data_IF_436187187514
#
_entry.id   IF_436187187514
#
_cell.length_a   1.000
_cell.length_b   1.000
_cell.length_c   1.000
_cell.angle_alpha   90.00
_cell.angle_beta   90.00
_cell.angle_gamma   90.00
#
_symmetry.space_group_name_H-M   'P 1'
#
loop_
_entity.id
_entity.type
_entity.pdbx_description
1 polymer ?
#
# COMPACT_ATOMS: atom_id res chain seq x y z
N UNK A 1 -19.25 -8.33 -7.88
CA UNK A 1 -18.06 -8.09 -8.28
C UNK A 1 -17.59 -7.79 -10.36
N UNK A 2 -16.61 -7.31 -10.68
CA UNK A 2 -16.11 -7.18 -12.04
C UNK A 2 -15.84 -8.46 -12.38
N UNK A 3 -15.37 -9.59 -11.41
CA UNK A 3 -14.59 -10.95 -11.44
C UNK A 3 -15.65 -11.97 -11.68
N UNK A 4 -16.15 -12.61 -12.91
CA UNK A 4 -17.27 -13.74 -12.36
C UNK A 4 -16.86 -14.57 -11.49
N UNK A 5 -17.66 -15.24 -10.75
CA UNK A 5 -17.53 -16.01 -9.84
C UNK A 5 -16.25 -15.87 -8.63
N UNK A 6 -16.22 -14.59 -8.44
CA UNK A 6 -15.49 -14.14 -7.17
C UNK A 6 -15.95 -14.44 -5.85
N UNK A 7 -15.59 -15.08 -5.20
CA UNK A 7 -15.61 -15.06 -3.75
C UNK A 7 -15.08 -14.71 -2.45
N UNK A 8 -15.08 -14.12 -1.34
CA UNK A 8 -14.46 -13.01 -0.44
C UNK A 8 -13.20 -14.29 0.02
N UNK A 9 -13.05 -15.25 -0.02
CA UNK A 9 -12.29 -16.38 0.55
C UNK A 9 -11.03 -16.32 0.03
N UNK A 10 -10.84 -15.98 -1.74
CA UNK A 10 -10.13 -16.29 -3.01
C UNK A 10 -9.35 -15.10 -2.34
N UNK A 11 -9.52 -13.91 -1.59
CA UNK A 11 -8.79 -12.67 -1.25
C UNK A 11 -7.58 -13.46 -0.26
N UNK A 12 -8.29 -14.03 1.05
CA UNK A 12 -7.51 -14.83 1.65
C UNK A 12 -6.58 -15.79 1.37
N UNK A 13 -7.10 -16.84 0.35
CA UNK A 13 -5.83 -17.60 -0.23
C UNK A 13 -4.83 -16.55 -0.74
N UNK A 14 -5.42 -16.07 -1.45
CA UNK A 14 -4.01 -15.19 -2.12
C UNK A 14 -3.07 -14.34 -1.27
N UNK A 15 -3.77 -14.06 -0.08
CA UNK A 15 -3.11 -13.60 1.06
C UNK A 15 -2.18 -14.30 1.61
N UNK A 16 -2.65 -15.85 2.17
CA UNK A 16 -1.88 -16.65 2.53
C UNK A 16 -1.05 -17.28 1.65
N UNK A 17 -1.01 -17.31 0.46
CA UNK A 17 -0.07 -17.38 -0.90
C UNK A 17 0.81 -16.80 -0.89
N UNK A 18 0.73 -15.52 -0.49
CA UNK A 18 1.71 -14.33 -0.46
C UNK A 18 1.79 -13.99 -1.72
N UNK A 19 0.60 -13.89 -2.61
CA UNK A 19 0.63 -13.88 -4.26
C UNK A 19 0.64 -11.89 -4.29
N UNK A 20 -0.74 -11.37 -2.91
CA UNK A 20 -1.06 -10.49 -2.82
C UNK A 20 -0.44 -9.88 -1.32
N UNK A 21 -0.52 -8.90 -1.38
CA UNK A 21 0.06 -7.80 0.09
C UNK A 21 -1.40 -6.52 0.33
N UNK A 22 -1.53 -6.64 1.40
CA UNK A 22 -2.71 -5.40 1.95
C UNK A 22 -1.81 -4.25 2.20
N UNK A 23 -2.08 -2.94 1.61
CA UNK A 23 -1.62 -1.94 1.59
C UNK A 23 -2.77 -0.82 1.55
N UNK A 24 -2.43 0.68 1.77
CA UNK A 24 -2.83 2.18 1.68
C UNK A 24 -1.96 2.09 0.20
N UNK A 25 -3.23 2.12 -1.17
CA UNK A 25 -2.91 2.84 -2.26
C UNK A 25 -3.27 4.05 -2.36
N UNK A 26 -4.73 4.78 -2.58
CA UNK A 26 -5.55 5.67 -2.55
C UNK A 26 -6.54 5.67 -1.24
N UNK A 27 -6.87 4.37 -0.63
CA UNK A 27 -7.47 3.62 -0.13
C UNK A 27 -6.87 2.32 0.77
N UNK A 28 -7.18 1.77 1.62
CA UNK A 28 -7.21 -0.06 1.72
C UNK A 28 -7.64 -0.79 0.52
N UNK A 29 -6.36 -1.26 0.07
CA UNK A 29 -6.63 -2.11 -1.11
C UNK A 29 -5.85 -3.24 -0.93
N UNK A 30 -5.91 -4.33 -1.75
CA UNK A 30 -4.69 -5.58 -1.93
C UNK A 30 -4.05 -5.60 -3.16
N UNK A 31 -2.71 -5.13 -3.25
CA UNK A 31 -1.91 -5.15 -4.51
C UNK A 31 -0.93 -6.07 -4.43
N UNK A 32 -0.38 -6.53 -5.71
CA UNK A 32 0.31 -7.41 -6.58
C UNK A 32 1.90 -7.62 -5.23
N UNK A 33 1.89 -8.43 -4.92
CA UNK A 33 3.37 -9.01 -3.60
C UNK A 33 4.72 -8.15 -4.95
N UNK A 34 4.53 -7.98 -6.57
CA UNK A 34 5.45 -8.09 -7.30
C UNK A 34 5.61 -6.41 -7.18
N UNK A 35 4.76 -5.79 -6.91
CA UNK A 35 4.52 -3.94 -6.75
C UNK A 35 4.91 -3.50 -5.00
N UNK A 36 5.52 -4.52 -4.43
CA UNK A 36 5.73 -4.02 -2.54
C UNK A 36 6.56 -2.67 -2.90
N UNK A 37 7.96 -3.12 -3.53
CA UNK A 37 9.15 -1.96 -3.75
C UNK A 37 8.15 -0.74 -3.83
N UNK A 38 7.39 -0.78 -4.68
CA UNK A 38 6.04 0.53 -5.06
C UNK A 38 5.75 1.38 -3.73
N UNK A 39 5.28 0.39 -2.41
CA UNK A 39 4.86 1.17 -1.61
C UNK A 39 5.87 1.18 -0.48
N UNK A 40 7.37 1.12 -0.61
CA UNK A 40 8.48 1.62 0.10
C UNK A 40 8.42 2.89 0.42
N UNK A 41 8.31 4.00 -0.96
CA UNK A 41 8.66 5.27 -0.70
C UNK A 41 7.34 5.85 0.05
N UNK A 42 5.93 5.51 0.27
CA UNK A 42 5.27 5.94 1.24
C UNK A 42 5.63 5.44 3.01
N UNK A 43 6.10 4.36 2.80
CA UNK A 43 6.79 3.63 3.85
C UNK A 43 7.87 4.41 4.53
N UNK A 44 8.38 4.49 3.84
CA UNK A 44 9.84 5.18 4.08
C UNK A 44 9.67 6.97 5.01
N UNK A 45 8.79 7.37 3.92
CA UNK A 45 8.36 8.84 4.39
C UNK A 45 7.73 8.59 5.91
N UNK A 46 6.90 7.74 5.89
CA UNK A 46 5.81 7.71 7.41
C UNK A 46 6.72 7.39 8.51
N UNK A 47 8.07 6.34 7.99
CA UNK A 47 8.81 6.10 9.13
C UNK A 47 10.09 7.00 9.80
N UNK A 48 10.51 7.88 8.27
CA UNK A 48 11.13 9.02 8.80
C UNK A 48 10.75 10.08 9.18
N UNK A 49 9.02 10.56 9.46
CA UNK A 49 8.20 10.87 9.50
C UNK A 49 8.05 12.96 8.64
N UNK A 50 9.04 12.31 7.77
CA UNK A 50 8.12 13.26 6.74
C UNK A 50 6.86 13.36 6.10
N UNK A 51 6.22 12.10 6.56
CA UNK A 51 4.49 11.91 6.54
C UNK A 51 4.23 11.46 7.74
N UNK A 52 2.83 11.50 8.42
CA UNK A 52 2.57 11.37 9.03
C UNK A 52 1.26 10.67 9.02
N UNK A 53 1.04 9.31 9.75
CA UNK A 53 -0.12 8.71 9.47
C UNK A 53 -1.08 9.33 10.80
N UNK A 54 -0.42 8.81 11.70
CA UNK A 54 -0.59 9.59 13.38
C UNK A 54 0.28 10.50 13.33
N UNK A 55 -0.11 11.86 14.30
CA UNK A 55 1.04 12.68 14.88
C UNK A 55 1.30 12.75 15.82
N UNK A 56 1.54 11.65 16.63
CA UNK A 56 2.27 11.29 17.96
C UNK A 56 1.93 10.21 18.21
N UNK A 57 3.02 9.13 17.50
CA UNK A 57 2.97 7.65 17.76
C UNK A 57 3.45 7.23 19.50
N UNK A 58 3.18 6.41 19.81
CA UNK A 58 3.76 6.12 20.74
C UNK A 58 4.59 4.72 20.65
N UNK A 59 6.03 5.63 20.86
CA UNK A 59 6.73 4.70 19.98
C UNK A 59 7.01 3.50 21.06
N UNK A 60 7.36 4.04 22.74
CA UNK A 60 7.42 2.87 23.55
C UNK A 60 5.94 1.75 23.66
N UNK A 61 5.10 1.87 23.39
CA UNK A 61 4.31 0.94 22.78
C UNK A 61 4.17 0.17 21.48
N UNK A 62 4.97 0.78 20.37
CA UNK A 62 5.12 0.25 19.25
C UNK A 62 6.31 -0.60 19.23
N UNK A 63 7.37 -0.38 20.21
CA UNK A 63 8.55 -1.09 20.61
C UNK A 63 8.09 -2.50 21.42
N UNK A 64 7.58 -2.37 22.40
CA UNK A 64 6.76 -3.56 23.26
C UNK A 64 5.90 -4.47 22.00
N UNK A 65 5.24 -3.78 21.47
CA UNK A 65 4.52 -4.54 20.72
C UNK A 65 5.31 -5.03 19.22
N UNK A 66 6.52 -4.89 18.86
CA UNK A 66 7.38 -5.11 17.77
C UNK A 66 7.73 -6.82 18.77
N UNK A 67 8.51 -6.29 19.95
CA UNK A 67 9.06 -7.37 20.63
C UNK A 67 7.91 -8.47 20.97
N UNK A 68 7.12 -8.32 21.34
CA UNK A 68 5.94 -9.59 21.45
C UNK A 68 5.22 -10.34 19.72
N UNK A 69 5.37 -9.44 19.14
CA UNK A 69 5.25 -10.65 17.62
C UNK A 69 6.25 -10.99 17.31
N UNK A 70 7.83 -10.83 17.84
CA UNK A 70 8.41 -11.13 17.42
C UNK A 70 8.96 -12.47 18.36
N UNK A 71 8.44 -12.56 19.52
CA UNK A 71 8.74 -13.41 20.77
C UNK A 71 7.80 -14.68 20.71
N UNK A 72 6.31 -14.16 20.16
CA UNK A 72 5.31 -14.93 20.37
C UNK A 72 4.52 -14.98 19.43
N UNK A 73 4.58 -14.37 18.26
CA UNK A 73 4.17 -14.67 16.59
C UNK A 73 3.25 -13.51 16.46
N UNK A 74 2.82 -14.02 15.49
CA UNK A 74 1.76 -12.92 15.16
C UNK A 74 0.35 -12.36 15.56
N UNK A 75 0.08 -11.15 15.58
CA UNK A 75 -0.79 -10.49 16.80
C UNK A 75 -2.11 -9.74 15.94
N UNK A 76 -3.32 -10.02 16.87
CA UNK A 76 -4.46 -9.42 16.07
C UNK A 76 -4.48 -8.22 17.15
N UNK A 77 -4.94 -7.27 16.92
CA UNK A 77 -5.15 -6.14 17.67
C UNK A 77 -6.37 -5.99 19.21
N UNK A 78 -7.13 -7.14 19.01
CA UNK A 78 -8.60 -7.40 19.95
C UNK A 78 -7.45 -8.27 20.38
N UNK A 79 -6.54 -8.97 20.44
CA UNK A 79 -5.19 -9.91 21.34
C UNK A 79 -4.65 -9.66 22.44
N UNK A 80 -4.35 -7.96 22.05
CA UNK A 80 -3.12 -7.04 22.89
C UNK A 80 -3.61 -7.37 24.20
N UNK A 81 -4.85 -7.10 24.89
CA UNK A 81 -5.49 -7.00 26.31
C UNK A 81 -5.54 -8.32 27.35
N UNK A 82 -5.27 -9.28 26.26
CA UNK A 82 -5.48 -11.04 26.71
C UNK A 82 -4.48 -11.39 27.17
N UNK A 83 -2.72 -11.08 27.44
CA UNK A 83 -1.93 -11.61 28.35
C UNK A 83 -1.44 -10.45 29.00
N UNK A 84 -1.43 -11.24 30.43
CA UNK A 84 -0.71 -10.92 31.23
C UNK A 84 -0.58 -9.27 31.67
N UNK A 85 -1.06 -8.66 31.16
CA UNK A 85 -1.28 -6.98 31.56
C UNK A 85 -2.49 -6.93 32.58
N UNK A 86 -2.80 -7.20 33.52
CA UNK A 86 -3.53 -7.01 34.42
C UNK A 86 -4.26 -5.56 34.53
N UNK A 87 -3.82 -4.61 33.17
CA UNK A 87 -4.36 -3.02 33.56
C UNK A 87 -4.91 -2.38 32.38
N UNK A 88 -5.44 -3.33 31.42
CA UNK A 88 -6.05 -3.06 30.08
C UNK A 88 -7.50 -2.84 30.53
N UNK A 89 -7.72 -1.72 30.70
CA UNK A 89 -9.23 -1.56 30.78
C UNK A 89 -10.13 -0.81 29.33
N UNK A 90 -10.96 -1.12 29.45
CA UNK A 90 -11.90 -0.82 27.52
C UNK A 90 -11.30 0.22 26.42
N UNK A 91 -10.80 1.08 27.37
CA UNK A 91 -10.04 2.15 26.74
C UNK A 91 -8.34 2.11 26.32
N UNK A 92 -7.77 0.94 26.58
CA UNK A 92 -6.62 0.38 26.41
C UNK A 92 -6.46 0.11 24.94
N UNK A 93 -7.50 -0.44 24.47
CA UNK A 93 -7.33 -1.23 23.08
C UNK A 93 -7.37 -0.26 21.97
N UNK A 94 -7.67 1.20 21.92
CA UNK A 94 -7.47 1.84 20.90
C UNK A 94 -5.86 2.07 20.48
N UNK A 95 -5.04 2.62 21.68
CA UNK A 95 -3.23 2.97 21.74
C UNK A 95 -3.04 1.58 20.98
N UNK A 96 -3.23 0.73 21.44
CA UNK A 96 -2.58 -1.02 20.84
C UNK A 96 -3.05 -0.80 18.86
N UNK A 97 -4.23 -0.03 18.97
CA UNK A 97 -4.61 -0.43 17.92
C UNK A 97 -4.13 0.07 16.64
N UNK A 98 -3.83 1.65 17.24
CA UNK A 98 -2.94 2.75 16.59
C UNK A 98 -1.78 2.51 16.35
N UNK A 99 -1.02 1.90 17.77
CA UNK A 99 0.43 1.25 17.30
C UNK A 99 0.58 0.48 16.34
N UNK A 100 -0.14 -0.76 16.37
CA UNK A 100 -0.03 -1.62 15.52
C UNK A 100 -0.14 -1.10 13.73
N UNK A 101 -0.92 -0.51 13.53
CA UNK A 101 -1.58 0.32 12.49
C UNK A 101 -0.26 0.99 11.79
N UNK A 102 -0.10 2.26 12.91
CA UNK A 102 1.63 2.91 12.41
C UNK A 102 2.77 1.92 12.33
N UNK A 103 3.08 0.79 12.82
CA UNK A 103 4.11 -0.11 12.49
C UNK A 103 3.30 -0.76 10.89
N UNK A 104 2.10 -0.82 10.65
CA UNK A 104 1.87 -1.50 9.35
C UNK A 104 2.58 -0.37 8.66
N UNK A 105 1.92 0.63 9.03
CA UNK A 105 1.44 1.76 7.86
C UNK A 105 3.33 2.24 7.43
N UNK A 106 4.13 2.22 8.45
CA UNK A 106 5.46 2.60 8.28
C UNK A 106 6.46 1.09 7.82
N UNK A 107 6.06 -0.01 7.18
CA UNK A 107 6.31 -1.19 7.18
C UNK A 107 7.35 -2.36 7.87
N UNK A 108 6.99 -1.98 9.54
CA UNK A 108 7.77 -3.00 9.97
C UNK A 108 6.87 -4.42 10.61
N UNK A 109 5.41 -3.88 10.39
CA UNK A 109 4.78 -5.12 10.24
C UNK A 109 3.48 -5.13 8.79
N UNK A 110 3.35 -6.28 8.45
CA UNK A 110 2.60 -6.52 7.45
C UNK A 110 1.12 -7.30 7.41
N UNK A 111 0.36 -7.65 7.23
CA UNK A 111 -0.90 -8.32 7.05
C UNK A 111 -0.66 -9.79 6.96
N UNK A 112 -0.71 -10.46 7.63
CA UNK A 112 -0.19 -11.89 7.30
C UNK A 112 -1.64 -12.24 6.65
N UNK A 113 -2.67 -12.40 7.66
CA UNK A 113 -4.07 -13.01 8.21
C UNK A 113 -5.00 -11.68 7.94
N UNK A 114 -6.37 -12.26 7.71
CA UNK A 114 -7.43 -11.82 7.93
C UNK A 114 -8.72 -12.65 8.54
N UNK A 115 -9.40 -12.49 9.01
CA UNK A 115 -10.76 -13.27 9.95
C UNK A 115 -11.70 -12.02 10.29
N UNK A 116 -12.48 -11.85 8.62
CA UNK A 116 -13.59 -11.07 8.27
C UNK A 116 -12.83 -9.52 8.38
N UNK A 117 -13.15 -8.72 9.02
CA UNK A 117 -12.54 -7.32 9.18
C UNK A 117 -11.22 -7.04 10.32
N UNK A 118 -10.53 -8.51 10.82
CA UNK A 118 -10.14 -8.28 11.82
C UNK A 118 -8.36 -8.53 10.77
N UNK A 119 -7.53 -7.83 11.04
CA UNK A 119 -6.18 -7.78 10.59
C UNK A 119 -5.55 -8.64 11.75
N UNK A 120 -4.52 -9.99 11.01
CA UNK A 120 -3.29 -10.28 11.77
C UNK A 120 -2.43 -9.78 11.22
N UNK A 121 -1.26 -9.23 12.48
CA UNK A 121 -0.38 -8.26 12.08
C UNK A 121 1.11 -9.55 11.97
N UNK A 122 2.29 -9.70 11.55
CA UNK A 122 3.42 -10.07 11.82
C UNK A 122 4.65 -9.57 11.02
N UNK A 123 5.69 -9.59 11.51
CA UNK A 123 6.86 -9.23 11.15
C UNK A 123 7.28 -8.68 9.54
N UNK A 124 7.69 -7.90 8.76
CA UNK A 124 7.50 -7.40 7.23
C UNK A 124 8.55 -8.71 6.79
N UNK A 125 9.60 -9.15 7.57
CA UNK A 125 10.85 -9.85 6.81
C UNK A 125 9.87 -11.58 7.56
N UNK A 126 9.24 -11.67 8.07
CA UNK A 126 8.30 -13.36 7.88
C UNK A 126 7.16 -13.22 6.95
N UNK A 127 6.54 -12.01 6.59
CA UNK A 127 5.46 -12.06 5.53
C UNK A 127 6.00 -12.18 4.65
N UNK A 128 6.97 -11.38 3.60
CA UNK A 128 7.42 -10.93 2.89
C UNK A 128 8.35 -12.45 2.34
N UNK A 129 8.12 -12.57 1.02
CA UNK A 129 8.82 -14.01 0.29
C UNK A 129 10.21 -13.24 0.11
N UNK A 130 11.21 -13.93 -0.17
CA UNK A 130 12.65 -14.15 -0.53
C UNK A 130 12.92 -13.52 -1.20
N UNK A 131 12.11 -13.85 -2.50
CA UNK A 131 12.49 -13.23 -3.95
C UNK A 131 11.58 -12.28 -4.28
N UNK A 132 11.32 -11.06 -3.55
CA UNK A 132 10.63 -10.25 -3.71
C UNK A 132 11.57 -9.05 -3.93
N UNK A 133 11.94 -8.12 -4.75
CA UNK A 133 12.48 -7.39 -4.98
C UNK A 133 12.60 -5.79 -3.92
N UNK A 134 12.91 -5.28 -2.79
CA UNK A 134 13.41 -4.95 -1.80
C UNK A 134 13.79 -3.27 -2.52
N UNK A 135 14.62 -3.24 -3.30
CA UNK A 135 15.18 -1.92 -3.55
C UNK A 135 14.29 -0.84 -3.73
N UNK A 136 14.69 0.30 -3.54
CA UNK A 136 13.56 1.20 -3.67
C UNK A 136 13.79 1.91 -4.40
N UNK A 137 12.56 1.73 -5.34
CA UNK A 137 12.44 2.70 -7.03
C UNK A 137 12.68 3.84 -6.90
N UNK A 138 13.69 4.18 -7.86
CA UNK A 138 13.77 5.74 -8.89
C UNK A 138 12.38 6.43 -8.78
N UNK A 139 12.82 7.73 -9.32
CA UNK A 139 11.96 8.63 -9.58
C UNK A 139 11.07 8.31 -11.00
N UNK A 140 11.41 7.88 -12.09
CA UNK A 140 11.02 7.05 -12.97
C UNK A 140 10.37 5.56 -12.88
N UNK A 141 11.41 4.96 -12.22
CA UNK A 141 10.23 3.73 -12.11
C UNK A 141 9.23 3.78 -11.78
N UNK A 142 8.84 4.81 -10.41
CA UNK A 142 7.78 5.20 -9.49
C UNK A 142 6.67 5.74 -10.62
N UNK A 143 7.39 6.67 -11.75
CA UNK A 143 6.36 7.43 -12.34
C UNK A 143 5.22 6.42 -13.41
N UNK A 144 6.65 5.33 -13.59
CA UNK A 144 6.16 4.25 -15.52
C UNK A 144 5.17 3.28 -14.21
N UNK A 145 5.39 2.78 -12.76
CA UNK A 145 4.55 2.10 -12.46
C UNK A 145 3.15 2.79 -12.65
N UNK A 146 3.09 4.03 -11.83
CA UNK A 146 2.05 4.70 -11.83
C UNK A 146 1.24 4.74 -12.83
N UNK A 147 1.75 4.96 -13.71
CA UNK A 147 1.40 5.06 -15.66
C UNK A 147 0.76 3.86 -16.32
N UNK A 148 1.72 3.02 -15.71
CA UNK A 148 1.31 1.65 -16.26
C UNK A 148 0.14 0.86 -15.48
N UNK A 149 0.33 1.19 -14.03
CA UNK A 149 -0.53 0.77 -13.17
C UNK A 149 -1.90 1.65 -13.49
N UNK A 150 -2.46 2.68 -14.24
CA UNK A 150 -4.03 3.19 -14.07
C UNK A 150 -4.30 3.09 -15.19
N UNK A 151 -3.25 2.92 -16.60
CA UNK A 151 -3.91 2.83 -18.09
C UNK A 151 -4.14 1.49 -17.73
N UNK A 152 -3.50 0.12 -17.46
CA UNK A 152 -3.68 -1.34 -17.22
C UNK A 152 -5.33 -1.57 -16.87
N UNK A 153 -5.32 -0.49 -15.82
CA UNK A 153 -6.53 -0.79 -14.61
C UNK A 153 -7.86 -0.12 -15.41
N UNK A 154 -7.62 0.74 -15.58
CA UNK A 154 -8.74 1.75 -16.60
C UNK A 154 -9.02 2.06 -18.15
N UNK A 155 -8.02 1.30 -18.80
CA UNK A 155 -7.86 1.51 -20.12
C UNK A 155 -7.21 3.20 -20.34
N UNK A 156 -7.84 3.79 -19.29
CA UNK A 156 -7.48 5.68 -19.81
C UNK A 156 -7.09 6.16 -18.41
N UNK A 157 -6.22 7.35 -18.65
CA UNK A 157 -5.99 8.39 -17.49
C UNK A 157 -6.15 9.83 -17.98
N UNK A 158 -6.54 10.45 -16.96
CA UNK A 158 -6.24 11.76 -17.56
C UNK A 158 -4.96 12.64 -16.32
N UNK A 159 -4.06 13.14 -17.22
CA UNK A 159 -3.21 13.70 -16.48
C UNK A 159 -2.99 13.89 -15.10
N UNK A 160 -4.05 14.40 -14.36
CA UNK A 160 -4.11 14.70 -13.17
C UNK A 160 -4.85 13.64 -12.28
N UNK A 161 -5.74 12.41 -13.34
CA UNK A 161 -5.73 11.31 -12.66
C UNK A 161 -4.45 9.99 -12.24
N UNK A 162 -3.34 10.45 -13.49
CA UNK A 162 -2.53 9.65 -12.91
C UNK A 162 -1.33 10.11 -11.43
N UNK A 163 -2.18 11.20 -11.20
CA UNK A 163 -0.86 11.56 -9.97
C UNK A 163 -1.73 11.94 -8.65
N UNK A 164 -3.36 11.57 -8.83
CA UNK A 164 -4.55 11.83 -8.23
C UNK A 164 -3.87 11.47 -6.47
N UNK A 165 -3.97 12.44 -5.56
CA UNK A 165 -3.38 12.52 -4.06
C UNK A 165 -2.08 12.60 -4.17
N UNK A 166 -1.29 12.80 -4.97
CA UNK A 166 0.36 12.47 -4.91
C UNK A 166 0.75 14.25 -5.06
N UNK A 167 0.84 14.61 -3.84
CA UNK A 167 1.54 15.40 -3.35
C UNK A 167 2.89 16.05 -3.67
N UNK A 168 3.74 15.05 -3.98
CA UNK A 168 5.22 15.38 -4.33
C UNK A 168 5.10 16.23 -5.83
N UNK A 169 5.69 16.93 -5.82
CA UNK A 169 6.01 17.76 -7.26
C UNK A 169 6.86 17.53 -8.28
N UNK A 170 7.78 16.77 -7.72
CA UNK A 170 9.20 15.74 -8.72
C UNK A 170 8.26 14.61 -9.37
N UNK A 171 7.84 13.59 -8.53
CA UNK A 171 6.90 12.87 -8.82
C UNK A 171 5.80 13.18 -10.28
N UNK A 172 5.45 14.30 -10.10
CA UNK A 172 4.31 14.62 -11.02
C UNK A 172 5.16 15.22 -12.35
N UNK A 173 6.17 15.70 -11.84
CA UNK A 173 7.08 15.81 -12.96
C UNK A 173 7.88 14.99 -14.28
N UNK A 174 8.31 14.01 -12.86
CA UNK A 174 8.49 12.47 -13.76
C UNK A 174 7.37 12.08 -14.17
N UNK A 175 6.35 12.26 -14.06
CA UNK A 175 5.10 11.29 -14.82
C UNK A 175 4.77 12.40 -15.91
N UNK A 176 5.02 13.75 -16.09
CA UNK A 176 4.33 14.23 -17.08
C UNK A 176 5.08 13.78 -18.27
N UNK A 177 6.66 14.37 -17.72
CA UNK A 177 7.83 13.56 -18.69
C UNK A 177 7.87 12.76 -19.40
N UNK A 178 7.47 11.26 -18.81
CA UNK A 178 7.32 10.13 -19.06
C UNK A 178 6.08 10.33 -20.20
N UNK A 179 4.98 10.43 -19.86
CA UNK A 179 3.61 10.60 -20.68
C UNK A 179 4.10 11.61 -21.97
N UNK A 180 4.78 12.71 -21.84
CA UNK A 180 4.82 13.21 -23.17
C UNK A 180 6.47 12.35 -23.84
N UNK A 181 6.94 11.58 -23.10
CA UNK A 181 8.16 11.05 -23.89
C UNK A 181 7.31 9.62 -24.87
N UNK A 182 6.32 8.89 -23.83
CA UNK A 182 5.53 7.97 -24.55
C UNK A 182 4.13 8.43 -26.11
N UNK A 183 3.78 9.11 -25.99
CA UNK A 183 3.12 10.52 -26.67
C UNK A 183 4.00 10.68 -28.26
N UNK A 184 5.09 11.13 -27.38
CA UNK A 184 6.44 11.44 -28.77
C UNK A 184 6.97 10.09 -29.89
N UNK A 185 6.71 9.00 -28.68
CA UNK A 185 7.31 7.71 -29.36
C UNK A 185 5.76 7.07 -29.85
N UNK A 186 4.78 7.42 -29.88
CA UNK A 186 3.66 6.71 -30.46
C UNK A 186 2.78 5.55 -29.74
N UNK A 187 3.35 5.55 -28.59
CA UNK A 187 2.70 4.65 -27.56
C UNK A 187 1.87 4.66 -26.84
N UNK A 188 1.42 5.92 -26.85
CA UNK A 188 0.46 6.57 -25.89
C UNK A 188 -0.29 7.95 -27.01
N UNK A 189 -1.63 7.62 -27.12
CA UNK A 189 -2.35 8.86 -27.83
C UNK A 189 -3.18 9.75 -26.69
N UNK A 190 -3.81 10.54 -27.23
CA UNK A 190 -4.58 11.87 -26.36
C UNK A 190 -5.98 11.56 -27.63
N UNK A 191 -6.84 11.53 -26.28
CA UNK A 191 -8.51 11.78 -27.07
C UNK A 191 -9.05 12.79 -26.41
N UNK A 192 -9.55 13.51 -27.22
CA UNK A 192 -10.70 14.37 -26.11
C UNK A 192 -11.69 14.12 -26.63
N UNK A 193 -12.81 13.78 -25.30
CA UNK A 193 -14.33 13.59 -25.17
C UNK A 193 -15.44 15.26 -25.27
N UNK A 194 -16.41 14.88 -25.51
CA UNK A 194 -17.65 15.73 -25.94
C UNK A 194 -17.35 17.00 -24.92
N UNK A 195 -16.95 16.13 -23.68
CA UNK A 195 -16.97 17.26 -22.27
C UNK A 195 -15.82 18.34 -22.56
N UNK A 196 -14.75 17.94 -23.45
CA UNK A 196 -13.74 19.00 -23.69
C UNK A 196 -12.36 18.53 -22.69
N UNK A 197 -12.57 17.75 -22.09
CA UNK A 197 -11.75 16.86 -21.18
C UNK A 197 -10.54 15.75 -22.06
N UNK A 198 -9.71 15.45 -21.78
CA UNK A 198 -8.54 14.94 -22.33
C UNK A 198 -7.94 14.02 -21.84
N UNK A 199 -7.58 12.88 -22.19
CA UNK A 199 -7.86 11.61 -21.57
C UNK A 199 -5.80 11.11 -22.48
N UNK A 200 -5.51 10.13 -21.98
CA UNK A 200 -4.32 9.41 -22.39
C UNK A 200 -4.86 7.92 -22.18
N UNK A 201 -4.36 7.25 -23.17
CA UNK A 201 -4.51 6.02 -23.55
C UNK A 201 -3.36 5.19 -24.28
N UNK A 202 -3.26 3.83 -24.33
CA UNK A 202 -2.10 3.07 -25.02
C UNK A 202 -2.67 3.13 -26.40
N UNK A 203 -1.84 3.12 -27.81
CA UNK A 203 -2.18 3.07 -28.54
C UNK A 203 -2.67 1.81 -29.39
N UNK A 204 -3.85 2.01 -29.80
CA UNK A 204 -4.77 0.35 -30.28
C UNK A 204 -5.45 -0.21 -29.16
N UNK A 205 -5.59 0.73 -27.75
CA UNK A 205 -6.45 -0.21 -26.55
C UNK A 205 -7.97 0.15 -26.88
#
# INVERSE_FOLDING_TARGET
SRVPGFEPHMLNQLLINKDIFEYWSHAAAFLPITDFRFSLPYKNAIKSGQTHWFRSPDKKLMGELLARIRSDGPLRSRDVGTSSIKRAGWWDWKPAKKALEQLYMQGDLMVSDRDGFQKTYDLTERVLPSNVNLKMPSMEEYAAHLVDQQLRCHGFASLKGLTYLRRNAELRKAVNALVNERLAQGDLERVKVSSGDEFILEKGA
#
